data_IF_652084090628
#
_entry.id   IF_652084090628
#
_cell.length_a   1.000
_cell.length_b   1.000
_cell.length_c   1.000
_cell.angle_alpha   90.00
_cell.angle_beta   90.00
_cell.angle_gamma   90.00
#
_symmetry.space_group_name_H-M   'P 1'
#
loop_
_entity.id
_entity.type
_entity.pdbx_description
1 polymer ?
#
# COMPACT_ATOMS: atom_id res chain seq x y z
N UNK A 1 7.84 19.10 18.07
CA UNK A 1 8.36 17.70 17.84
C UNK A 1 7.83 17.45 16.21
N UNK A 2 8.81 17.72 15.72
CA UNK A 2 9.13 17.52 13.88
C UNK A 2 9.37 16.22 14.11
N UNK A 3 8.57 15.21 13.42
CA UNK A 3 8.72 14.03 12.98
C UNK A 3 9.39 14.23 11.38
N UNK A 4 10.50 14.88 10.93
CA UNK A 4 11.62 14.63 10.08
C UNK A 4 11.95 13.41 10.49
N UNK A 5 11.85 12.38 10.83
CA UNK A 5 12.11 10.62 10.55
C UNK A 5 11.48 9.85 9.74
N UNK A 6 12.57 9.71 8.54
CA UNK A 6 13.63 8.90 8.36
C UNK A 6 13.56 7.91 7.40
N UNK A 7 15.09 8.23 6.52
CA UNK A 7 15.24 7.50 5.42
C UNK A 7 14.38 6.81 4.51
N UNK A 8 14.77 7.76 3.32
CA UNK A 8 14.54 7.02 2.01
C UNK A 8 15.30 5.50 2.16
N UNK A 9 13.83 4.90 2.52
CA UNK A 9 13.85 3.15 2.28
C UNK A 9 13.90 2.85 1.49
N UNK A 10 14.40 2.16 0.20
CA UNK A 10 14.07 1.71 -0.92
C UNK A 10 12.43 1.62 -1.44
N UNK A 11 12.53 2.03 -2.40
CA UNK A 11 11.32 1.57 -3.22
C UNK A 11 10.82 0.04 -2.99
N UNK A 12 9.70 -0.64 -2.42
CA UNK A 12 9.67 -1.82 -2.65
C UNK A 12 9.07 -2.20 -4.22
N UNK A 13 9.76 -3.24 -4.40
CA UNK A 13 10.08 -3.85 -5.32
C UNK A 13 8.42 -4.55 -6.06
N UNK A 14 8.09 -4.98 -6.90
CA UNK A 14 6.40 -5.18 -7.30
C UNK A 14 5.90 -6.56 -6.81
N UNK A 15 7.23 -7.63 -6.81
CA UNK A 15 6.66 -8.36 -5.97
C UNK A 15 6.83 -8.62 -4.12
N UNK A 16 6.88 -7.76 -3.91
CA UNK A 16 7.40 -7.16 -2.76
C UNK A 16 5.61 -6.57 -2.46
N UNK A 17 5.76 -5.78 -2.80
CA UNK A 17 4.45 -5.27 -3.11
C UNK A 17 3.02 -5.99 -3.23
N UNK A 18 2.85 -7.15 -4.09
CA UNK A 18 1.96 -8.15 -3.99
C UNK A 18 2.07 -9.03 -2.51
N UNK A 19 3.30 -9.18 -2.19
CA UNK A 19 2.84 -10.14 -1.15
C UNK A 19 2.84 -9.50 0.49
N UNK A 20 2.96 -7.57 0.39
CA UNK A 20 2.31 -6.69 1.38
C UNK A 20 0.70 -6.95 1.38
N UNK A 21 0.00 -6.51 0.02
CA UNK A 21 -1.08 -6.49 -0.34
C UNK A 21 -2.09 -8.16 0.03
N UNK A 22 -1.18 -9.51 -0.42
CA UNK A 22 -1.50 -10.46 0.35
C UNK A 22 -1.47 -10.78 1.79
N UNK A 23 -0.65 -9.84 2.49
CA UNK A 23 -0.78 -10.16 3.98
C UNK A 23 -1.76 -9.32 4.81
N UNK A 24 -1.85 -7.84 3.92
CA UNK A 24 -2.90 -7.05 4.59
C UNK A 24 -4.06 -6.72 3.39
N UNK A 25 -4.26 -7.76 3.28
CA UNK A 25 -5.74 -7.81 2.88
C UNK A 25 -6.73 -6.72 2.64
N UNK A 26 -7.31 -6.13 2.27
CA UNK A 26 -8.54 -5.30 2.30
C UNK A 26 -7.43 -3.34 3.25
N UNK A 27 -6.72 -3.49 3.62
CA UNK A 27 -5.90 -2.03 3.80
C UNK A 27 -5.28 -1.07 2.32
N UNK A 28 -5.61 0.14 3.00
CA UNK A 28 -5.21 1.03 1.93
C UNK A 28 -4.20 1.57 1.65
N UNK A 29 -3.30 1.80 0.60
CA UNK A 29 -1.95 2.55 0.78
C UNK A 29 -1.21 2.87 1.36
N UNK A 30 -1.76 3.96 2.55
CA UNK A 30 -1.19 4.37 3.59
C UNK A 30 -0.97 3.29 4.72
N UNK A 31 -2.19 2.62 4.82
CA UNK A 31 -2.09 1.86 6.12
C UNK A 31 -0.62 0.56 5.63
N UNK A 32 -1.06 0.11 4.39
CA UNK A 32 -0.06 -0.74 4.11
C UNK A 32 1.41 -0.42 4.56
N UNK A 33 1.43 0.91 3.99
CA UNK A 33 3.14 1.88 3.96
C UNK A 33 3.25 2.15 5.16
N UNK A 34 2.38 2.05 6.22
CA UNK A 34 2.65 2.23 7.84
C UNK A 34 3.12 0.77 8.54
N UNK A 35 1.97 -0.65 8.57
CA UNK A 35 2.58 -1.15 8.83
C UNK A 35 3.28 -2.33 8.28
N UNK A 36 4.43 -1.84 7.44
CA UNK A 36 5.17 -2.62 7.04
C UNK A 36 6.84 -1.75 7.13
N UNK A 37 6.46 -0.16 7.64
CA UNK A 37 7.66 0.42 7.99
C UNK A 37 8.29 1.64 6.33
N UNK A 38 7.46 1.48 5.36
CA UNK A 38 7.45 1.84 4.36
C UNK A 38 7.14 3.78 3.95
N UNK A 39 8.04 4.04 2.87
CA UNK A 39 7.15 5.29 2.67
C UNK A 39 5.75 5.26 1.81
N UNK A 40 5.07 6.07 1.84
CA UNK A 40 3.80 6.14 1.47
C UNK A 40 3.49 6.44 0.06
N UNK A 41 4.68 7.22 -0.68
CA UNK A 41 4.41 7.17 -2.13
C UNK A 41 4.68 6.52 -2.96
N UNK A 42 6.06 5.95 -2.44
CA UNK A 42 6.84 4.24 -2.76
C UNK A 42 5.57 3.66 -3.05
N UNK A 43 5.33 3.22 -1.66
CA UNK A 43 4.28 2.03 -2.20
C UNK A 43 3.37 2.31 -2.74
N UNK A 44 2.80 3.63 -3.01
CA UNK A 44 1.11 3.78 -4.08
C UNK A 44 1.25 3.83 -4.91
N UNK A 45 3.00 3.64 -5.19
CA UNK A 45 3.36 4.36 -6.88
C UNK A 45 3.31 2.67 -7.29
N UNK A 46 4.22 1.43 -6.19
CA UNK A 46 4.31 0.42 -6.76
C UNK A 46 2.98 -0.45 -6.58
N UNK A 47 2.02 -0.23 -5.99
CA UNK A 47 0.59 -0.93 -5.93
C UNK A 47 0.36 -0.36 -6.98
N UNK A 48 -0.04 0.62 -7.46
CA UNK A 48 -0.23 1.21 -9.24
C UNK A 48 0.30 0.49 -10.26
N UNK A 49 1.55 -0.05 -10.27
CA UNK A 49 1.51 -0.66 -11.08
C UNK A 49 1.75 -2.26 -11.35
N UNK A 50 1.78 -2.31 -10.00
CA UNK A 50 1.54 -3.76 -9.80
C UNK A 50 -0.07 -4.43 -9.53
N UNK A 51 -0.60 -2.88 -10.02
CA UNK A 51 -2.14 -3.34 -10.71
C UNK A 51 -2.47 -3.67 -12.13
N UNK A 52 -1.43 -2.40 -12.56
CA UNK A 52 -1.20 -2.28 -14.47
C UNK A 52 -0.95 -3.69 -14.86
N UNK A 53 0.00 -4.64 -14.10
CA UNK A 53 0.46 -5.88 -14.21
C UNK A 53 -0.62 -6.73 -14.09
N UNK A 54 -1.88 -6.65 -13.34
CA UNK A 54 -3.22 -7.35 -12.80
C UNK A 54 -2.67 -8.28 -12.10
N UNK A 55 -1.86 -7.81 -11.43
CA UNK A 55 -1.21 -8.58 -10.13
C UNK A 55 -2.13 -8.79 -9.16
N UNK A 56 -2.49 -7.10 -8.19
CA UNK A 56 -3.59 -7.16 -7.71
C UNK A 56 -5.05 -6.19 -8.11
N UNK A 57 -5.58 -5.71 -7.39
CA UNK A 57 -6.88 -5.16 -7.89
C UNK A 57 -7.34 -4.22 -6.20
N UNK A 58 -8.21 -2.72 -7.11
CA UNK A 58 -9.08 -2.55 -6.05
C UNK A 58 -9.95 -3.20 -5.85
N UNK A 59 -10.00 -2.69 -4.51
CA UNK A 59 -11.36 -3.42 -3.46
C UNK A 59 -12.33 -1.56 -3.38
N UNK A 60 -13.26 -2.32 -1.93
CA UNK A 60 -14.41 -1.20 -1.85
C UNK A 60 -13.18 0.14 -1.05
N UNK A 61 -14.10 1.05 -0.87
CA UNK A 61 -13.10 2.02 -0.48
C UNK A 61 -13.80 2.28 1.08
N UNK A 62 -12.54 2.12 1.76
CA UNK A 62 -12.97 1.97 2.79
C UNK A 62 -12.03 3.65 3.78
N UNK A 63 -12.74 3.71 5.13
CA UNK A 63 -12.47 5.44 5.67
C UNK A 63 -10.88 4.87 6.44
N UNK A 64 -9.72 5.01 5.94
CA UNK A 64 -8.39 4.97 6.31
C UNK A 64 -8.18 5.38 7.56
N UNK A 65 -7.91 4.63 8.51
CA UNK A 65 -7.56 4.59 10.26
C UNK A 65 -6.95 5.82 10.59
N UNK A 66 -5.32 5.95 9.80
CA UNK A 66 -4.73 6.70 9.48
C UNK A 66 -4.76 8.28 9.41
N UNK A 67 -5.75 8.30 8.01
CA UNK A 67 -5.84 10.01 7.45
C UNK A 67 -7.38 10.31 7.42
N UNK A 68 -8.29 9.26 8.25
CA UNK A 68 -9.53 9.48 8.42
C UNK A 68 -10.37 10.03 7.02
N UNK A 69 -10.14 9.17 5.51
CA UNK A 69 -10.44 9.71 4.30
C UNK A 69 -10.83 8.12 3.84
N UNK A 70 -11.59 8.15 3.32
CA UNK A 70 -12.17 7.24 2.36
C UNK A 70 -11.60 7.00 1.13
N UNK A 71 -10.61 5.86 0.99
CA UNK A 71 -9.92 5.68 -0.04
C UNK A 71 -9.72 4.27 -0.30
N UNK A 72 -9.26 3.93 -1.80
CA UNK A 72 -9.15 2.18 -2.09
C UNK A 72 -8.48 2.03 -1.46
N UNK A 73 -8.80 0.52 -1.08
CA UNK A 73 -8.77 -0.80 -0.34
C UNK A 73 -7.49 -1.51 -1.48
N UNK A 74 -6.58 -2.24 -1.47
CA UNK A 74 -6.12 -3.69 -2.07
C UNK A 74 -6.21 -4.68 -1.95
N UNK A 75 -6.43 -5.42 -2.85
CA UNK A 75 -6.74 -6.96 -2.53
C UNK A 75 -6.09 -7.80 -3.45
N UNK A 76 -5.61 -8.94 -3.56
CA UNK A 76 -4.66 -9.83 -4.88
C UNK A 76 -5.81 -9.76 -5.97
N UNK A 77 -5.49 -10.01 -7.42
CA UNK A 77 -6.06 -10.43 -7.81
C UNK A 77 -6.58 -11.75 -8.50
N UNK A 78 -5.45 -12.93 -8.12
CA UNK A 78 -5.25 -13.97 -7.78
C UNK A 78 -6.26 -14.24 -6.75
N UNK A 79 -7.72 -14.64 -7.31
CA UNK A 79 -8.23 -15.98 -6.39
C UNK A 79 -7.79 -17.62 -7.35
#
# INVERSE_FOLDING_TARGET
MDFRDQKFRRSPSIPEVVRFVCKHEGHTSREIAALEGLDKYAVAESLLIAKQQGLIKNGLARQCNIQNVRVATWWPANE
#
